data_IF_194051213269
#
_entry.id   IF_194051213269
#
_cell.length_a   1.000
_cell.length_b   1.000
_cell.length_c   1.000
_cell.angle_alpha   90.00
_cell.angle_beta   90.00
_cell.angle_gamma   90.00
#
_symmetry.space_group_name_H-M   'P 1'
#
loop_
_entity.id
_entity.type
_entity.pdbx_description
1 polymer ?
#
# COMPACT_ATOMS: atom_id res chain seq x y z
N UNK A 1 21.38 20.50 -57.62
CA UNK A 1 20.75 20.61 -56.45
C UNK A 1 21.50 20.98 -55.61
N UNK A 2 21.92 22.07 -54.78
CA UNK A 2 22.79 22.58 -53.57
C UNK A 2 22.42 21.62 -52.66
N UNK A 3 23.39 20.69 -52.21
CA UNK A 3 23.48 19.86 -51.07
C UNK A 3 23.48 21.05 -49.72
N UNK A 4 22.38 21.12 -49.04
CA UNK A 4 22.35 22.13 -47.86
C UNK A 4 23.50 21.49 -46.83
N UNK A 5 24.66 22.30 -46.30
CA UNK A 5 25.80 22.03 -45.42
C UNK A 5 25.18 21.15 -43.64
N UNK A 6 25.69 20.07 -44.00
CA UNK A 6 25.33 19.12 -42.73
C UNK A 6 25.39 20.27 -41.05
N UNK A 7 26.22 21.40 -41.39
CA UNK A 7 25.86 21.90 -39.95
C UNK A 7 26.28 23.52 -40.30
N UNK A 8 25.87 24.50 -39.45
CA UNK A 8 25.78 26.06 -39.53
C UNK A 8 26.39 26.03 -38.53
N UNK A 9 26.55 27.50 -37.95
CA UNK A 9 26.85 28.65 -37.48
C UNK A 9 26.35 29.81 -37.79
N UNK A 10 25.09 29.93 -36.86
CA UNK A 10 24.40 31.36 -37.17
C UNK A 10 24.73 32.38 -36.87
N UNK A 11 25.64 33.20 -37.44
CA UNK A 11 25.85 34.23 -36.52
C UNK A 11 24.99 35.79 -36.81
N UNK A 12 24.35 35.92 -37.17
CA UNK A 12 23.11 36.52 -36.97
C UNK A 12 21.23 36.18 -37.00
N UNK A 13 20.85 36.38 -36.13
CA UNK A 13 19.62 35.80 -35.68
C UNK A 13 18.64 37.07 -35.45
N UNK A 14 17.41 36.74 -36.06
CA UNK A 14 16.47 37.73 -35.80
C UNK A 14 15.04 37.49 -35.12
N UNK A 15 14.22 37.16 -34.31
CA UNK A 15 13.21 37.20 -33.54
C UNK A 15 11.80 37.43 -34.31
N UNK A 16 11.32 37.09 -35.25
CA UNK A 16 9.78 37.79 -36.11
C UNK A 16 8.57 37.96 -34.57
N UNK A 17 7.69 38.90 -34.81
CA UNK A 17 6.65 39.14 -34.26
C UNK A 17 5.65 37.56 -33.87
N UNK A 18 6.27 36.62 -34.48
CA UNK A 18 5.56 35.18 -34.65
C UNK A 18 6.07 34.47 -33.17
N UNK A 19 7.40 35.11 -32.64
CA UNK A 19 8.26 34.31 -31.71
C UNK A 19 9.05 33.64 -32.54
N UNK A 20 8.99 33.24 -33.94
CA UNK A 20 10.07 32.39 -34.51
C UNK A 20 11.37 32.94 -34.70
N UNK A 21 12.65 32.63 -34.34
CA UNK A 21 14.15 32.89 -34.73
C UNK A 21 14.67 32.44 -36.24
N UNK A 22 14.68 33.30 -36.97
CA UNK A 22 14.92 33.22 -38.10
C UNK A 22 16.52 33.38 -38.44
N UNK A 23 17.34 32.64 -39.05
CA UNK A 23 18.86 32.80 -39.26
C UNK A 23 19.18 33.76 -40.42
N UNK A 24 19.83 34.80 -39.90
CA UNK A 24 20.17 36.26 -40.93
C UNK A 24 21.17 36.24 -42.19
N UNK A 25 22.45 35.65 -40.86
CA UNK A 25 23.60 35.29 -42.05
C UNK A 25 23.99 33.87 -40.64
N UNK A 26 24.59 33.07 -41.71
CA UNK A 26 24.95 31.81 -40.83
C UNK A 26 26.64 31.64 -42.33
N UNK A 27 27.86 30.54 -41.24
CA UNK A 27 28.85 30.36 -41.35
C UNK A 27 28.75 28.46 -41.57
N UNK A 28 28.96 28.33 -43.20
CA UNK A 28 28.64 26.55 -43.46
C UNK A 28 30.23 25.81 -42.68
N UNK A 29 29.90 24.81 -41.68
CA UNK A 29 31.26 24.14 -41.02
C UNK A 29 31.37 22.78 -41.78
N UNK A 30 32.39 22.84 -41.71
CA UNK A 30 33.30 21.00 -42.39
C UNK A 30 32.91 20.13 -40.97
N UNK A 31 32.76 19.08 -41.58
CA UNK A 31 32.74 17.80 -40.72
C UNK A 31 34.27 17.54 -39.86
N UNK A 32 34.80 18.01 -40.84
CA UNK A 32 36.18 17.44 -40.57
C UNK A 32 36.55 18.47 -39.53
N UNK A 33 36.42 20.00 -39.30
CA UNK A 33 36.78 20.98 -38.00
C UNK A 33 36.05 20.52 -37.26
N UNK A 34 34.13 20.17 -36.88
CA UNK A 34 33.84 20.17 -36.10
C UNK A 34 34.04 18.83 -34.73
N UNK A 35 34.71 17.63 -36.14
CA UNK A 35 35.12 16.47 -35.26
C UNK A 35 36.84 16.74 -34.53
N UNK A 36 37.76 17.77 -35.13
CA UNK A 36 38.81 18.07 -34.38
C UNK A 36 38.58 19.19 -33.13
N UNK A 37 37.86 19.49 -32.75
CA UNK A 37 37.68 20.70 -31.85
C UNK A 37 36.13 19.53 -30.81
N UNK A 38 35.72 18.47 -31.62
CA UNK A 38 34.90 17.61 -30.35
C UNK A 38 35.29 17.14 -29.25
N UNK A 39 34.61 17.08 -28.28
CA UNK A 39 34.91 16.20 -26.86
C UNK A 39 33.81 14.94 -26.85
N UNK A 40 34.35 13.63 -26.71
CA UNK A 40 33.79 12.84 -26.13
C UNK A 40 33.81 13.14 -24.49
N UNK A 41 32.28 12.82 -24.32
CA UNK A 41 31.64 13.07 -22.69
C UNK A 41 31.12 11.55 -21.91
N UNK A 42 30.99 11.15 -21.09
CA UNK A 42 30.24 10.09 -20.53
C UNK A 42 29.24 10.97 -20.21
N UNK A 43 28.07 10.73 -20.61
CA UNK A 43 27.00 11.35 -19.85
C UNK A 43 25.97 10.41 -19.05
N UNK A 44 25.35 10.42 -18.15
CA UNK A 44 24.66 9.53 -17.07
C UNK A 44 23.52 10.66 -17.00
N UNK A 45 22.40 10.00 -17.54
CA UNK A 45 21.13 10.40 -17.07
C UNK A 45 19.70 9.87 -16.49
N UNK A 46 18.79 10.67 -16.26
CA UNK A 46 17.60 9.80 -15.57
C UNK A 46 16.87 10.04 -16.55
N UNK A 47 15.57 8.99 -17.32
CA UNK A 47 14.83 9.38 -17.69
C UNK A 47 13.42 9.07 -17.09
N UNK A 48 12.32 10.32 -16.99
CA UNK A 48 11.79 10.06 -15.92
C UNK A 48 10.17 9.35 -16.60
N UNK A 49 9.72 9.85 -17.70
CA UNK A 49 8.48 8.84 -18.62
C UNK A 49 9.13 7.30 -18.10
N UNK A 50 10.11 6.79 -17.67
CA UNK A 50 10.31 5.53 -17.34
C UNK A 50 10.84 5.13 -15.80
N UNK A 51 10.10 6.25 -14.87
CA UNK A 51 10.54 6.25 -13.43
C UNK A 51 11.54 6.76 -13.42
N UNK A 52 12.32 7.60 -13.41
CA UNK A 52 14.13 8.11 -13.10
C UNK A 52 14.69 6.55 -13.59
N UNK A 53 14.58 5.82 -14.50
CA UNK A 53 15.69 5.14 -14.84
C UNK A 53 16.70 5.65 -15.16
N UNK A 54 17.80 4.78 -14.73
CA UNK A 54 19.34 5.94 -15.17
C UNK A 54 19.64 4.98 -16.36
N UNK A 55 20.48 5.66 -17.04
CA UNK A 55 21.05 5.59 -18.58
C UNK A 55 21.99 6.48 -18.30
N UNK A 56 23.46 6.18 -19.31
CA UNK A 56 24.89 6.22 -19.82
C UNK A 56 24.79 6.34 -21.19
N UNK A 57 25.19 7.32 -21.80
CA UNK A 57 26.05 7.44 -23.35
C UNK A 57 27.23 8.11 -23.60
N UNK A 58 27.46 7.76 -24.21
CA UNK A 58 28.63 8.79 -24.84
C UNK A 58 28.03 9.47 -25.58
N UNK A 59 28.58 10.66 -25.60
CA UNK A 59 27.84 11.74 -26.20
C UNK A 59 29.32 12.88 -27.34
N UNK A 60 29.45 12.96 -28.12
CA UNK A 60 30.44 13.38 -29.14
C UNK A 60 29.73 15.24 -29.47
N UNK A 61 30.44 15.70 -28.62
CA UNK A 61 29.89 17.37 -28.56
C UNK A 61 31.02 18.42 -28.72
N UNK A 62 30.57 19.66 -29.45
CA UNK A 62 31.07 20.99 -29.66
C UNK A 62 30.65 22.02 -28.10
N UNK A 63 31.16 22.25 -27.46
CA UNK A 63 30.14 22.97 -26.24
C UNK A 63 28.71 22.29 -26.51
N UNK A 64 27.62 22.88 -26.49
CA UNK A 64 26.48 22.33 -26.34
C UNK A 64 25.60 21.40 -27.22
N UNK A 65 26.25 21.60 -28.40
CA UNK A 65 25.52 20.89 -29.82
C UNK A 65 26.37 19.23 -29.70
N UNK A 66 25.33 18.49 -29.85
CA UNK A 66 25.47 17.27 -29.48
C UNK A 66 25.81 17.21 -30.96
N UNK A 67 26.81 16.19 -31.41
CA UNK A 67 27.33 16.21 -32.52
C UNK A 67 26.64 14.27 -33.05
N UNK A 68 26.89 13.45 -31.93
CA UNK A 68 26.83 12.03 -31.80
C UNK A 68 26.45 11.55 -31.00
N UNK A 69 25.77 10.59 -30.50
CA UNK A 69 25.87 9.70 -29.10
C UNK A 69 24.99 8.20 -29.42
N UNK A 70 26.08 7.24 -28.54
CA UNK A 70 25.83 5.71 -28.27
C UNK A 70 26.08 5.63 -27.49
N UNK A 71 24.65 4.57 -27.08
CA UNK A 71 24.35 4.10 -25.84
C UNK A 71 25.51 3.37 -25.07
N UNK A 72 25.57 3.59 -23.71
CA UNK A 72 26.98 2.74 -22.87
C UNK A 72 25.93 1.73 -21.86
N UNK A 73 27.17 1.06 -21.90
CA UNK A 73 26.57 -0.04 -21.10
C UNK A 73 26.43 0.94 -19.41
N UNK A 74 25.53 -0.63 -18.79
CA UNK A 74 24.62 0.06 -17.19
C UNK A 74 26.33 1.00 -16.52
N UNK A 75 25.47 1.98 -15.80
CA UNK A 75 26.76 2.98 -15.04
C UNK A 75 26.54 2.12 -13.99
N UNK A 76 27.78 1.98 -12.73
CA UNK A 76 28.55 2.00 -11.69
C UNK A 76 27.52 2.03 -10.35
N UNK A 77 27.29 1.26 -9.34
CA UNK A 77 26.41 1.39 -8.68
C UNK A 77 26.47 3.15 -7.75
N UNK A 78 28.03 3.31 -7.71
CA UNK A 78 28.23 4.71 -7.46
C UNK A 78 27.50 6.16 -8.33
N UNK A 79 27.51 5.54 -9.56
CA UNK A 79 27.09 6.49 -10.74
C UNK A 79 25.68 6.81 -10.66
N UNK A 80 24.75 5.67 -10.80
CA UNK A 80 23.44 5.35 -9.91
C UNK A 80 22.99 5.97 -9.12
N UNK A 81 24.03 5.74 -8.16
CA UNK A 81 23.21 6.11 -6.77
C UNK A 81 23.30 7.83 -6.80
N UNK A 82 24.20 8.41 -7.77
CA UNK A 82 24.22 9.60 -7.54
C UNK A 82 23.00 10.43 -8.23
N UNK A 83 22.70 9.85 -9.64
CA UNK A 83 21.80 10.31 -10.41
C UNK A 83 20.78 9.82 -9.90
N UNK A 84 20.24 8.93 -9.31
CA UNK A 84 18.80 8.92 -8.48
C UNK A 84 18.67 9.62 -7.36
N UNK A 85 20.04 10.35 -7.03
CA UNK A 85 19.39 11.37 -5.56
C UNK A 85 19.46 12.39 -6.43
N UNK A 86 20.18 13.13 -7.45
CA UNK A 86 20.08 13.89 -8.35
C UNK A 86 18.56 13.91 -8.61
N UNK A 87 18.12 13.05 -9.01
CA UNK A 87 16.81 13.19 -9.66
C UNK A 87 15.59 13.02 -8.76
N UNK A 88 15.80 12.49 -6.73
CA UNK A 88 15.10 12.74 -6.15
C UNK A 88 14.71 14.24 -5.67
N UNK A 89 16.34 14.88 -5.47
CA UNK A 89 16.02 16.13 -5.37
C UNK A 89 15.53 16.99 -6.34
N UNK A 90 15.08 16.57 -7.84
CA UNK A 90 14.73 17.13 -8.81
C UNK A 90 13.17 17.52 -8.37
N UNK A 91 12.88 16.32 -8.02
CA UNK A 91 11.33 16.17 -7.70
C UNK A 91 10.84 16.70 -6.85
N UNK A 92 11.71 17.27 -5.40
CA UNK A 92 11.00 17.79 -4.53
C UNK A 92 11.56 17.41 -2.98
N UNK A 93 12.51 16.38 -3.41
CA UNK A 93 13.52 15.96 -2.53
C UNK A 93 13.08 14.40 -1.94
N UNK A 94 14.00 13.60 -1.05
CA UNK A 94 13.62 12.15 -0.95
C UNK A 94 12.03 11.51 -0.36
N UNK A 95 12.03 12.43 0.44
CA UNK A 95 10.57 11.62 1.01
C UNK A 95 9.42 11.73 -0.14
N UNK A 96 9.45 13.43 -1.12
CA UNK A 96 8.44 13.28 -1.90
C UNK A 96 8.63 12.15 -3.27
N UNK A 97 9.71 11.46 -3.35
CA UNK A 97 10.40 10.90 -4.07
C UNK A 97 9.70 9.26 -3.91
N UNK A 98 9.68 9.23 -2.44
CA UNK A 98 9.55 7.74 -2.09
C UNK A 98 8.38 7.62 -2.14
N UNK A 99 7.18 8.45 -1.43
CA UNK A 99 5.40 8.50 -1.81
C UNK A 99 5.46 8.42 -2.94
N UNK A 100 6.02 9.14 -3.96
CA UNK A 100 5.99 9.66 -5.50
C UNK A 100 5.66 8.07 -6.23
N UNK A 101 6.90 7.16 -5.61
CA UNK A 101 6.58 5.85 -6.52
C UNK A 101 5.95 4.56 -5.43
N UNK A 102 5.30 4.45 -4.14
CA UNK A 102 5.07 3.86 -3.60
C UNK A 102 3.33 3.25 -4.36
N UNK A 103 3.08 2.15 -4.79
CA UNK A 103 1.83 1.59 -5.16
C UNK A 103 0.93 1.65 -4.14
N UNK A 104 -0.77 1.97 -4.34
CA UNK A 104 -1.74 2.11 -3.70
C UNK A 104 -1.57 1.00 -2.27
N UNK A 105 -1.14 -0.06 -2.34
CA UNK A 105 -1.63 -1.18 -1.32
C UNK A 105 0.07 -1.19 -0.58
N UNK A 106 1.38 -0.50 -1.27
CA UNK A 106 2.67 -0.32 -0.46
C UNK A 106 2.34 0.69 0.78
N UNK A 107 1.77 1.96 0.20
CA UNK A 107 1.10 3.33 0.75
C UNK A 107 -0.04 2.83 2.10
N UNK A 108 -0.77 2.09 2.04
CA UNK A 108 -1.55 1.49 3.10
C UNK A 108 -0.43 0.43 4.20
N UNK A 109 -0.02 0.02 3.28
CA UNK A 109 1.07 -0.97 4.28
C UNK A 109 2.23 -0.39 5.22
N UNK A 110 2.85 1.01 4.75
CA UNK A 110 3.44 1.90 5.58
C UNK A 110 2.79 2.64 6.43
N UNK A 111 1.42 3.41 5.95
CA UNK A 111 0.77 3.97 6.87
C UNK A 111 0.19 3.07 8.08
N UNK A 112 0.04 2.08 7.80
CA UNK A 112 -0.25 1.01 8.87
C UNK A 112 1.19 0.63 9.67
N UNK A 113 2.21 0.44 9.27
CA UNK A 113 3.52 0.03 10.01
C UNK A 113 3.76 1.75 10.96
N UNK A 114 3.48 2.60 10.59
CA UNK A 114 3.70 3.77 11.17
C UNK A 114 2.61 4.28 12.39
N UNK A 115 1.40 3.77 12.11
CA UNK A 115 0.47 3.97 12.83
C UNK A 115 0.60 3.30 14.11
N UNK A 116 1.15 2.01 13.86
CA UNK A 116 1.02 0.82 15.08
C UNK A 116 2.55 1.04 15.89
N UNK A 117 3.69 1.70 15.39
CA UNK A 117 4.78 2.52 15.79
C UNK A 117 3.98 3.42 16.57
N UNK A 118 3.65 4.74 16.38
CA UNK A 118 2.93 5.41 16.73
C UNK A 118 2.06 5.39 17.89
N UNK A 119 1.15 4.15 17.76
CA UNK A 119 0.44 3.61 19.11
C UNK A 119 1.00 2.88 19.94
N UNK A 120 1.88 2.37 19.66
CA UNK A 120 2.84 1.67 20.55
C UNK A 120 3.80 2.64 21.53
N UNK A 121 4.35 4.01 20.91
CA UNK A 121 5.12 5.06 21.35
C UNK A 121 4.13 5.79 22.62
N UNK A 122 2.94 6.01 22.11
CA UNK A 122 1.55 6.66 23.01
C UNK A 122 1.58 5.84 24.24
N UNK A 123 1.31 4.40 24.29
CA UNK A 123 0.72 3.70 25.21
C UNK A 123 1.84 3.14 26.18
N UNK A 124 3.38 3.57 25.51
CA UNK A 124 4.42 2.58 26.57
C UNK A 124 5.71 3.75 26.67
N UNK A 125 4.97 5.52 26.24
CA UNK A 125 6.29 6.14 26.31
C UNK A 125 7.82 6.25 26.06
N UNK A 126 7.79 5.19 25.45
CA UNK A 126 9.53 4.70 24.88
C UNK A 126 9.84 5.48 23.57
N UNK A 127 10.80 6.08 23.96
CA UNK A 127 11.49 6.69 22.56
C UNK A 127 12.16 5.77 21.57
N UNK A 128 11.44 4.85 20.81
CA UNK A 128 11.91 4.15 19.45
C UNK A 128 13.07 4.88 19.04
N UNK A 129 14.07 4.04 18.63
CA UNK A 129 15.07 4.82 17.56
C UNK A 129 14.55 5.43 15.92
N UNK A 130 13.09 5.00 16.08
CA UNK A 130 12.66 5.15 15.07
C UNK A 130 12.17 6.92 14.59
N UNK A 131 12.76 7.11 13.57
CA UNK A 131 12.87 8.30 13.34
C UNK A 131 11.37 8.97 12.70
N UNK A 132 11.20 10.64 13.25
CA UNK A 132 10.15 11.05 13.45
C UNK A 132 10.15 11.91 11.68
N UNK A 133 10.61 11.17 10.79
CA UNK A 133 10.84 11.78 9.27
C UNK A 133 9.66 11.25 9.01
N UNK A 134 9.82 9.82 8.94
CA UNK A 134 8.42 8.97 8.32
C UNK A 134 7.37 8.61 9.25
N UNK A 135 6.83 9.51 9.99
CA UNK A 135 5.91 9.54 10.32
C UNK A 135 5.20 10.89 10.02
N UNK A 136 5.48 11.55 9.24
CA UNK A 136 4.77 13.31 8.68
C UNK A 136 4.47 13.06 7.37
N UNK A 137 6.02 12.85 6.73
CA UNK A 137 5.91 12.78 4.86
C UNK A 137 5.46 12.32 3.85
N UNK A 138 5.95 10.66 4.25
CA UNK A 138 5.79 9.60 3.45
C UNK A 138 4.02 9.25 3.26
N UNK A 139 3.76 9.77 4.11
CA UNK A 139 2.38 9.14 4.53
C UNK A 139 0.90 10.59 3.84
N UNK A 140 1.98 11.72 3.71
CA UNK A 140 0.86 13.05 3.12
C UNK A 140 0.45 13.76 3.99
N UNK A 141 1.61 14.36 5.07
CA UNK A 141 1.22 15.25 5.36
C UNK A 141 1.79 16.76 5.10
N UNK A 142 1.31 17.53 5.25
CA UNK A 142 1.25 19.23 4.49
C UNK A 142 2.87 19.69 4.80
N UNK A 143 2.76 19.80 3.48
CA UNK A 143 4.76 20.33 2.99
C UNK A 143 5.08 21.44 3.68
N UNK A 144 4.91 21.77 4.56
CA UNK A 144 4.86 23.34 5.06
C UNK A 144 5.95 22.83 6.26
N UNK A 145 6.31 21.51 7.15
CA UNK A 145 6.70 21.89 8.73
C UNK A 145 7.92 21.09 8.89
N UNK A 146 8.99 20.40 7.80
CA UNK A 146 10.44 19.99 8.26
C UNK A 146 11.36 20.22 7.31
N UNK A 147 11.87 21.90 7.15
CA UNK A 147 13.21 21.52 6.50
C UNK A 147 14.65 21.74 6.88
N UNK A 148 14.32 20.57 8.12
CA UNK A 148 15.48 20.68 9.07
C UNK A 148 17.08 19.58 7.84
N UNK A 149 18.04 20.07 8.03
CA UNK A 149 18.91 19.56 6.85
C UNK A 149 19.21 18.31 7.51
N UNK A 150 19.06 18.33 9.04
CA UNK A 150 19.69 16.70 9.83
C UNK A 150 18.52 15.41 9.03
N UNK A 151 17.05 15.49 8.83
CA UNK A 151 16.01 14.85 8.82
C UNK A 151 16.71 14.16 7.21
N UNK A 152 16.86 15.33 6.14
CA UNK A 152 17.36 14.04 5.08
C UNK A 152 18.72 13.86 4.95
N UNK A 153 19.74 13.79 5.63
CA UNK A 153 20.92 13.31 6.15
C UNK A 153 20.82 11.74 6.25
N UNK A 154 19.83 11.50 7.33
CA UNK A 154 19.95 10.36 7.86
C UNK A 154 18.28 9.54 6.89
N UNK A 155 17.85 10.24 5.67
CA UNK A 155 16.84 9.52 4.92
C UNK A 155 17.78 8.89 4.02
N UNK A 156 19.47 10.15 3.23
CA UNK A 156 20.33 9.72 2.78
C UNK A 156 21.26 8.45 2.93
N UNK A 157 21.67 8.43 4.38
CA UNK A 157 22.41 7.39 4.99
C UNK A 157 21.32 5.69 5.06
N UNK A 158 20.11 5.99 4.79
CA UNK A 158 19.26 4.79 5.23
C UNK A 158 19.15 4.14 3.40
N UNK A 159 18.90 5.09 2.57
CA UNK A 159 18.31 4.66 1.67
C UNK A 159 19.33 4.36 0.80
N UNK A 160 20.94 4.79 0.87
CA UNK A 160 22.24 4.62 0.14
C UNK A 160 22.61 3.29 -0.13
N UNK A 161 22.03 2.01 1.01
CA UNK A 161 22.51 0.82 0.76
C UNK A 161 21.64 0.23 -0.47
N UNK A 162 20.39 0.58 -0.43
CA UNK A 162 19.38 0.30 -1.70
C UNK A 162 19.70 0.79 -2.92
N UNK A 163 20.45 2.09 -2.78
CA UNK A 163 19.68 3.06 -4.31
C UNK A 163 20.58 2.32 -5.21
N UNK A 164 21.90 1.83 -4.82
CA UNK A 164 22.88 1.50 -5.86
C UNK A 164 22.59 0.12 -6.80
N UNK A 165 21.83 -0.37 -6.38
CA UNK A 165 21.36 -2.10 -6.76
C UNK A 165 20.22 -1.34 -7.38
N UNK A 166 19.16 -0.29 -7.71
CA UNK A 166 18.55 -0.42 -8.62
C UNK A 166 18.62 0.13 -10.22
N UNK A 167 17.24 0.14 -11.00
CA UNK A 167 17.89 0.50 -12.23
C UNK A 167 17.33 2.11 -12.22
N UNK A 168 15.54 1.99 -11.33
CA UNK A 168 15.11 3.12 -11.29
C UNK A 168 14.26 3.77 -9.83
N UNK A 169 13.54 4.32 -9.71
CA UNK A 169 13.04 5.05 -9.00
C UNK A 169 11.70 4.17 -8.12
N UNK A 170 11.28 3.47 -9.25
CA UNK A 170 9.93 2.63 -9.07
C UNK A 170 10.42 1.01 -8.68
N UNK A 171 11.52 0.58 -8.93
CA UNK A 171 11.65 -0.75 -8.08
C UNK A 171 12.25 -0.33 -6.84
N UNK A 172 12.71 0.75 -5.80
CA UNK A 172 12.38 1.12 -4.92
C UNK A 172 12.07 0.66 -4.06
N UNK A 173 12.12 -0.26 -3.11
CA UNK A 173 11.04 -0.73 -2.01
C UNK A 173 11.11 -0.17 -0.29
N UNK A 174 10.09 0.88 -0.21
CA UNK A 174 10.13 1.68 0.71
C UNK A 174 9.94 0.99 1.78
N UNK A 175 8.58 0.03 1.94
CA UNK A 175 7.90 -0.70 2.87
C UNK A 175 9.39 -1.66 3.78
N UNK A 176 10.29 -2.38 2.31
CA UNK A 176 11.42 -3.24 3.06
C UNK A 176 12.51 -2.19 3.67
N UNK A 177 12.37 -0.87 3.21
CA UNK A 177 13.75 0.25 4.01
C UNK A 177 13.33 0.61 5.86
N UNK A 178 11.76 0.19 5.38
CA UNK A 178 11.18 1.17 6.25
C UNK A 178 11.70 0.14 7.65
N UNK A 179 11.03 -1.54 7.00
CA UNK A 179 11.27 -2.27 7.91
C UNK A 179 13.11 -3.03 8.52
N UNK A 180 13.73 -2.26 7.64
CA UNK A 180 15.08 -2.93 8.31
C UNK A 180 15.71 -1.87 8.97
N UNK A 181 14.94 -0.59 9.53
CA UNK A 181 15.49 0.46 10.33
C UNK A 181 14.78 -0.69 11.65
N UNK A 182 14.05 -1.78 11.44
CA UNK A 182 13.58 -2.15 13.08
C UNK A 182 14.21 -3.30 12.85
N UNK A 183 14.93 -3.95 14.33
CA UNK A 183 15.07 -5.09 14.81
C UNK A 183 14.31 -6.26 14.53
N UNK A 184 14.89 -7.53 14.22
CA UNK A 184 13.83 -8.85 14.49
C UNK A 184 13.11 -8.87 15.46
N UNK A 185 13.57 -8.07 16.40
CA UNK A 185 12.85 -8.30 18.17
C UNK A 185 11.82 -7.17 18.21
N UNK A 186 12.32 -6.22 17.86
CA UNK A 186 11.23 -4.94 17.63
C UNK A 186 10.37 -5.20 16.66
N UNK A 187 10.02 -5.56 15.32
CA UNK A 187 9.13 -6.21 14.39
C UNK A 187 8.09 -7.37 14.77
N UNK A 188 8.76 -8.91 15.65
CA UNK A 188 8.29 -9.11 16.59
C UNK A 188 7.19 -8.85 17.41
N UNK A 189 8.15 -7.89 18.39
CA UNK A 189 6.92 -6.91 19.17
C UNK A 189 5.91 -6.32 18.79
N UNK A 190 5.97 -5.76 17.40
CA UNK A 190 4.91 -4.91 16.99
C UNK A 190 3.84 -5.76 16.26
N UNK A 191 4.17 -7.24 16.03
CA UNK A 191 3.23 -8.50 15.23
C UNK A 191 2.49 -8.65 16.49
N UNK A 192 2.79 -9.15 17.78
CA UNK A 192 2.06 -9.60 18.73
C UNK A 192 1.52 -8.63 19.63
N UNK A 193 1.90 -7.40 19.82
CA UNK A 193 1.49 -6.42 20.85
C UNK A 193 -0.13 -5.56 19.68
N UNK A 194 0.59 -4.93 18.45
CA UNK A 194 -0.70 -4.62 17.23
C UNK A 194 -0.40 -5.52 16.25
N UNK A 195 -1.29 -6.68 16.29
CA UNK A 195 -1.36 -7.43 15.05
C UNK A 195 -2.24 -6.75 13.53
N UNK A 196 -1.72 -7.06 12.57
CA UNK A 196 -2.74 -6.85 11.50
C UNK A 196 -3.97 -7.53 11.29
N UNK A 197 -4.36 -8.28 11.87
CA UNK A 197 -5.55 -8.72 11.89
C UNK A 197 -6.02 -9.46 13.18
N UNK A 198 -7.42 -9.78 13.37
CA UNK A 198 -7.82 -10.49 14.38
C UNK A 198 -8.40 -11.57 14.18
N UNK A 199 -8.63 -12.62 15.07
CA UNK A 199 -9.70 -13.86 14.02
C UNK A 199 -11.01 -13.56 14.96
N UNK A 200 -11.90 -14.08 14.09
CA UNK A 200 -13.46 -13.88 14.28
C UNK A 200 -13.57 -14.97 14.74
N UNK A 201 -14.39 -15.88 15.98
CA UNK A 201 -15.28 -17.00 16.48
C UNK A 201 -15.65 -17.85 15.46
N UNK A 202 -15.49 -17.13 13.77
CA UNK A 202 -16.23 -18.48 12.75
C UNK A 202 -14.48 -18.68 11.73
N UNK A 203 -13.84 -18.72 12.65
CA UNK A 203 -12.09 -18.80 12.20
C UNK A 203 -11.51 -17.93 10.93
N UNK A 204 -11.91 -16.97 10.76
CA UNK A 204 -12.07 -15.87 9.60
C UNK A 204 -10.87 -14.81 10.47
N UNK A 205 -9.85 -14.66 9.45
CA UNK A 205 -8.84 -13.33 9.40
C UNK A 205 -9.60 -12.21 9.19
N UNK A 206 -9.77 -11.24 10.28
CA UNK A 206 -10.10 -10.11 9.96
C UNK A 206 -9.12 -8.72 9.81
N UNK A 207 -9.05 -8.39 8.55
CA UNK A 207 -8.08 -7.03 9.14
C UNK A 207 -8.18 -6.00 9.77
N UNK A 208 -6.89 -5.84 10.88
CA UNK A 208 -7.05 -4.27 11.64
C UNK A 208 -6.77 -3.05 10.60
N UNK A 209 -7.18 -2.40 10.59
CA UNK A 209 -6.84 -0.85 9.77
C UNK A 209 -6.31 -0.16 10.72
N UNK A 210 -5.30 0.17 11.18
CA UNK A 210 -5.01 1.37 12.24
C UNK A 210 -5.31 3.10 11.80
N UNK A 211 -6.52 3.63 12.18
CA UNK A 211 -7.00 4.74 11.46
C UNK A 211 -6.25 5.92 12.28
N UNK A 212 -5.80 6.68 11.71
CA UNK A 212 -5.08 8.27 12.13
C UNK A 212 -6.43 9.02 12.68
N UNK A 213 -6.36 9.39 14.01
CA UNK A 213 -7.44 10.38 14.22
C UNK A 213 -7.19 11.79 13.55
N UNK A 214 -7.56 12.19 13.00
CA UNK A 214 -7.33 13.27 12.08
C UNK A 214 -8.22 14.59 12.85
N UNK A 215 -8.20 14.87 14.55
CA UNK A 215 -8.56 16.00 14.93
C UNK A 215 -10.55 16.14 14.76
N UNK A 216 -11.04 15.40 13.91
CA UNK A 216 -12.37 15.93 13.74
C UNK A 216 -13.61 15.14 14.98
N UNK A 217 -13.41 15.92 16.36
CA UNK A 217 -14.34 14.92 17.33
C UNK A 217 -15.82 15.88 16.59
N UNK A 218 -16.33 14.89 15.91
CA UNK A 218 -18.10 15.19 15.95
C UNK A 218 -18.43 14.47 17.25
N UNK A 219 -18.95 15.55 18.46
CA UNK A 219 -20.14 15.15 19.20
C UNK A 219 -19.84 13.91 20.06
N UNK A 220 -19.66 14.55 21.30
CA UNK A 220 -19.78 14.22 23.01
C UNK A 220 -19.58 12.77 23.32
N UNK A 221 -18.59 12.62 23.62
CA UNK A 221 -17.30 11.52 24.58
C UNK A 221 -16.57 11.78 24.87
N UNK A 222 -16.45 12.25 26.33
CA UNK A 222 -15.94 12.57 27.51
C UNK A 222 -15.05 11.75 27.85
N UNK A 223 -14.73 10.38 27.44
CA UNK A 223 -14.04 9.45 28.07
C UNK A 223 -13.24 8.31 27.07
N UNK A 224 -12.64 9.23 26.47
CA UNK A 224 -10.93 8.27 25.81
C UNK A 224 -9.82 9.07 25.95
N UNK A 225 -8.86 8.60 26.19
CA UNK A 225 -7.93 9.01 26.03
C UNK A 225 -7.52 8.98 24.30
N UNK A 226 -7.80 10.57 24.04
CA UNK A 226 -7.13 10.71 22.90
C UNK A 226 -5.85 10.03 22.23
N UNK A 227 -5.98 8.61 21.52
CA UNK A 227 -4.79 7.86 20.90
C UNK A 227 -4.78 9.04 19.52
N UNK A 228 -3.40 8.87 19.12
CA UNK A 228 -3.07 9.52 17.69
C UNK A 228 -3.91 8.36 16.60
N UNK A 229 -3.75 7.13 16.45
CA UNK A 229 -4.54 6.34 16.07
C UNK A 229 -5.58 5.13 16.82
N UNK A 230 -6.80 5.00 15.66
CA UNK A 230 -7.70 4.16 16.28
C UNK A 230 -7.80 2.24 15.54
N UNK A 231 -7.31 1.58 15.87
CA UNK A 231 -7.21 0.00 15.53
C UNK A 231 -8.64 -0.41 15.16
N UNK A 232 -8.83 -0.30 13.97
CA UNK A 232 -10.58 -0.64 13.42
C UNK A 232 -10.36 -2.12 13.14
N UNK A 233 -11.47 -3.03 12.87
CA UNK A 233 -12.00 -4.34 12.13
C UNK A 233 -13.15 -3.88 11.31
N UNK A 234 -13.37 -4.22 9.82
CA UNK A 234 -14.63 -4.69 9.68
C UNK A 234 -15.16 -5.85 9.13
N UNK A 235 -16.01 -6.65 9.51
CA UNK A 235 -16.46 -7.60 9.17
C UNK A 235 -17.91 -7.98 8.92
N UNK A 236 -18.84 -8.88 8.93
CA UNK A 236 -20.32 -9.33 8.89
C UNK A 236 -20.70 -9.53 10.65
N UNK A 237 -21.37 -8.75 10.65
CA UNK A 237 -21.87 -8.92 12.22
C UNK A 237 -21.68 -10.52 12.22
N UNK A 238 -22.33 -11.26 11.78
CA UNK A 238 -22.68 -12.73 12.10
C UNK A 238 -21.49 -13.38 12.30
N UNK A 239 -20.05 -13.10 12.17
CA UNK A 239 -18.74 -13.71 12.42
C UNK A 239 -18.33 -13.35 13.83
N UNK A 240 -18.73 -12.53 14.54
CA UNK A 240 -18.81 -12.20 15.84
C UNK A 240 -19.50 -13.18 16.57
N UNK A 241 -20.77 -13.64 16.02
CA UNK A 241 -21.55 -14.52 17.28
C UNK A 241 -20.76 -15.59 18.11
N UNK A 242 -20.83 -15.41 19.33
CA UNK A 242 -20.06 -16.41 19.92
C UNK A 242 -18.91 -15.24 20.93
N UNK A 243 -18.36 -14.12 20.72
CA UNK A 243 -17.73 -13.35 21.06
C UNK A 243 -17.98 -12.38 22.36
N UNK A 244 -17.61 -12.94 23.16
CA UNK A 244 -17.96 -12.38 25.03
C UNK A 244 -17.00 -11.56 25.43
N UNK A 245 -15.68 -10.77 24.89
CA UNK A 245 -15.17 -9.93 24.99
C UNK A 245 -14.52 -8.66 23.53
N UNK A 246 -14.26 -7.58 23.86
CA UNK A 246 -13.72 -6.76 22.98
C UNK A 246 -12.49 -7.34 22.77
N UNK A 247 -11.93 -7.10 21.55
CA UNK A 247 -10.14 -7.58 21.36
C UNK A 247 -9.63 -5.77 21.40
N UNK A 248 -8.57 -6.22 22.09
CA UNK A 248 -7.80 -5.04 22.49
C UNK A 248 -6.21 -5.19 21.73
N UNK A 249 -5.89 -4.32 21.46
CA UNK A 249 -4.29 -3.99 20.94
C UNK A 249 -3.43 -3.14 21.91
N UNK A 250 -1.93 -3.36 22.64
CA UNK A 250 -1.01 -3.01 22.87
C UNK A 250 -0.31 -3.97 23.50
N UNK A 251 0.85 -3.38 24.44
CA UNK A 251 1.38 -4.47 25.42
C UNK A 251 0.72 -5.16 26.70
N UNK A 252 0.66 -6.11 27.40
CA UNK A 252 0.05 -6.67 28.53
C UNK A 252 0.32 -5.28 29.82
N UNK A 253 1.34 -4.65 29.93
CA UNK A 253 1.80 -3.83 30.71
C UNK A 253 1.31 -2.87 30.65
N UNK A 254 0.74 -2.36 29.45
CA UNK A 254 0.36 -0.75 29.32
C UNK A 254 -1.58 -1.03 28.96
N UNK A 255 -1.90 0.41 28.97
CA UNK A 255 -3.25 0.36 28.70
C UNK A 255 -3.53 0.00 27.55
N UNK A 256 -4.08 -1.20 27.09
CA UNK A 256 -4.32 -1.69 26.08
C UNK A 256 -5.67 -1.05 25.31
N UNK A 257 -5.64 -0.93 24.02
CA UNK A 257 -6.55 -0.01 23.53
C UNK A 257 -7.71 -0.82 22.82
N UNK A 258 -9.33 -0.53 23.02
CA UNK A 258 -9.92 -1.72 22.04
C UNK A 258 -10.24 -1.37 20.63
N UNK A 259 -10.04 -2.66 19.98
CA UNK A 259 -10.34 -2.35 18.52
C UNK A 259 -11.38 -2.20 18.59
N UNK A 260 -12.07 -1.34 17.45
CA UNK A 260 -13.69 -0.51 16.80
C UNK A 260 -13.88 -1.95 15.88
N UNK A 261 -14.90 -2.46 16.11
CA UNK A 261 -15.65 -3.33 15.24
C UNK A 261 -16.37 -2.32 14.25
N UNK A 262 -16.08 -2.25 13.07
CA UNK A 262 -17.37 -1.54 12.10
C UNK A 262 -17.90 -3.25 11.56
N UNK A 263 -19.30 -3.24 12.22
CA UNK A 263 -19.96 -4.32 11.95
C UNK A 263 -21.13 -3.81 10.28
N UNK A 264 -20.97 -4.92 9.62
CA UNK A 264 -21.61 -4.71 8.22
C UNK A 264 -22.83 -5.97 8.10
N UNK A 265 -23.91 -5.87 7.26
CA UNK A 265 -24.85 -6.82 7.23
C UNK A 265 -24.45 -7.63 6.01
N UNK A 266 -25.14 -8.58 5.68
CA UNK A 266 -24.69 -9.92 4.44
C UNK A 266 -24.59 -9.09 3.33
N UNK A 267 -25.28 -7.98 3.25
CA UNK A 267 -24.96 -7.28 2.11
C UNK A 267 -23.60 -6.21 1.77
N UNK A 268 -22.60 -6.16 3.24
CA UNK A 268 -21.99 -5.53 3.06
C UNK A 268 -22.14 -3.86 3.36
N UNK A 269 -23.44 -3.56 4.14
CA UNK A 269 -24.17 -2.21 4.54
C UNK A 269 -23.47 -1.94 6.05
N UNK A 270 -23.14 -0.77 6.08
CA UNK A 270 -22.45 -0.85 7.92
C UNK A 270 -23.99 -0.81 8.63
N UNK A 271 -23.70 -1.10 9.59
CA UNK A 271 -24.99 -1.34 10.61
C UNK A 271 -24.52 -0.59 11.48
N UNK A 272 -23.22 -0.75 12.52
CA UNK A 272 -22.86 -0.27 13.61
C UNK A 272 -21.45 -0.37 13.68
N UNK A 273 -20.83 0.43 14.60
CA UNK A 273 -19.29 0.36 15.28
C UNK A 273 -19.44 0.57 16.56
N UNK A 274 -18.40 -0.25 17.16
CA UNK A 274 -18.33 -0.70 18.64
C UNK A 274 -16.89 -0.78 19.39
N UNK A 275 -16.87 -0.44 20.54
CA UNK A 275 -15.50 -0.71 21.10
C UNK A 275 -15.75 -1.40 21.99
N UNK A 276 -17.06 -1.61 22.42
CA UNK A 276 -17.63 -2.56 23.40
C UNK A 276 -18.42 -3.96 22.67
N UNK A 277 -18.29 -4.73 22.94
CA UNK A 277 -18.68 -5.83 22.36
C UNK A 277 -19.95 -6.36 23.50
N UNK A 278 -19.58 -6.51 24.44
CA UNK A 278 -20.87 -6.71 25.68
C UNK A 278 -21.84 -6.17 25.71
N UNK A 279 -21.77 -4.52 25.90
CA UNK A 279 -22.76 -3.54 25.89
C UNK A 279 -22.95 -3.90 23.97
N UNK A 280 -22.62 -3.57 22.81
CA UNK A 280 -23.17 -3.94 22.44
C UNK A 280 -24.18 -5.05 21.74
N UNK A 281 -23.77 -5.96 22.13
CA UNK A 281 -25.05 -7.30 22.15
C UNK A 281 -25.95 -6.93 23.02
N UNK A 282 -25.53 -6.42 24.37
CA UNK A 282 -26.96 -6.26 25.56
C UNK A 282 -28.18 -5.11 25.05
N UNK A 283 -27.51 -4.38 24.94
CA UNK A 283 -28.17 -2.89 24.05
C UNK A 283 -28.43 -2.73 23.01
N UNK A 284 -27.36 -2.51 21.35
CA UNK A 284 -27.53 -2.49 20.70
C UNK A 284 -28.35 -3.19 19.16
N UNK A 285 -27.61 -4.82 19.82
CA UNK A 285 -27.97 -5.64 18.41
C UNK A 285 -29.57 -5.70 19.12
N UNK A 286 -30.10 -5.91 19.66
CA UNK A 286 -31.66 -6.47 19.37
C UNK A 286 -32.32 -5.15 18.72
N UNK A 287 -31.91 -4.10 18.38
CA UNK A 287 -32.49 -3.39 17.45
C UNK A 287 -32.55 -3.67 16.32
N UNK A 288 -30.78 -4.09 16.01
CA UNK A 288 -30.18 -4.15 14.68
C UNK A 288 -30.80 -5.39 14.23
N UNK A 289 -31.52 -6.50 15.23
CA UNK A 289 -31.32 -7.90 14.65
C UNK A 289 -33.31 -7.73 14.54
N UNK A 290 -34.08 -6.82 15.05
CA UNK A 290 -35.33 -6.54 14.69
C UNK A 290 -35.62 -6.21 12.94
N UNK A 291 -35.10 -5.42 12.89
CA UNK A 291 -34.65 -4.76 11.25
C UNK A 291 -33.95 -5.16 10.37
N UNK A 292 -33.34 -6.38 10.85
CA UNK A 292 -32.80 -7.11 9.97
C UNK A 292 -32.93 -8.70 9.47
N UNK A 293 -33.86 -9.38 10.56
CA UNK A 293 -34.59 -10.22 10.71
C UNK A 293 -35.52 -9.79 9.09
N UNK A 294 -35.97 -9.32 9.32
CA UNK A 294 -37.28 -8.61 8.00
C UNK A 294 -36.62 -8.79 7.26
N UNK A 295 -35.49 -8.00 6.90
CA UNK A 295 -34.51 -7.34 5.43
C UNK A 295 -33.92 -8.44 4.75
N UNK A 296 -33.20 -9.35 6.10
CA UNK A 296 -32.11 -10.30 5.84
C UNK A 296 -32.24 -11.99 6.09
N UNK A 297 -33.70 -12.20 5.02
CA UNK A 297 -34.36 -13.48 6.34
C UNK A 297 -33.53 -14.82 6.39
N UNK A 298 -32.65 -14.81 5.20
CA UNK A 298 -32.06 -16.05 4.82
C UNK A 298 -30.97 -16.06 5.67
N UNK A 299 -30.48 -14.82 6.48
CA UNK A 299 -29.04 -15.31 7.11
C UNK A 299 -29.87 -15.24 8.90
N UNK A 300 -29.09 -16.21 9.76
CA UNK A 300 -29.52 -16.02 11.01
C UNK A 300 -29.10 -14.57 11.88
N UNK A 301 -29.99 -14.77 12.97
CA UNK A 301 -30.37 -13.46 13.61
C UNK A 301 -31.24 -14.48 14.73
N UNK A 302 -30.09 -15.03 15.68
CA UNK A 302 -30.66 -15.50 16.85
C UNK A 302 -30.83 -14.33 18.28
N UNK A 303 -31.49 -15.31 18.92
CA UNK A 303 -32.21 -14.45 20.19
C UNK A 303 -30.54 -13.69 21.12
N UNK A 304 -30.40 -14.64 21.23
CA UNK A 304 -28.78 -14.41 22.40
C UNK A 304 -27.86 -14.88 20.92
N UNK A 305 -26.73 -13.84 20.93
CA UNK A 305 -25.77 -13.63 19.59
C UNK A 305 -24.33 -14.45 20.85
N UNK A 306 -24.94 -14.62 22.07
CA UNK A 306 -23.06 -15.23 23.03
C UNK A 306 -23.63 -16.75 22.72
N UNK A 307 -24.29 -17.01 22.42
CA UNK A 307 -25.08 -18.80 22.10
C UNK A 307 -24.37 -19.54 20.73
N UNK A 308 -24.84 -18.18 19.82
CA UNK A 308 -25.41 -19.02 18.98
C UNK A 308 -23.70 -18.53 17.78
N UNK A 309 -23.72 -19.94 16.85
CA UNK A 309 -22.94 -20.23 16.20
C UNK A 309 -22.07 -18.98 15.39
N UNK A 310 -20.55 -18.45 15.24
CA UNK A 310 -20.48 -17.26 13.90
C UNK A 310 -20.38 -17.95 12.91
N UNK A 311 -20.89 -17.25 12.23
CA UNK A 311 -21.13 -17.90 10.40
C UNK A 311 -21.40 -16.71 9.53
N UNK A 312 -20.63 -17.22 8.32
CA UNK A 312 -20.84 -16.18 6.83
C UNK A 312 -21.97 -16.85 6.29
N UNK A 313 -22.28 -17.99 6.63
CA UNK A 313 -22.91 -18.70 5.41
C UNK A 313 -24.91 -18.43 5.70
N UNK A 314 -25.81 -18.89 5.16
CA UNK A 314 -27.46 -18.94 5.14
C UNK A 314 -27.83 -20.15 6.51
N UNK A 315 -29.26 -19.64 6.22
CA UNK A 315 -29.27 -20.62 7.26
C UNK A 315 -29.60 -21.91 6.06
N UNK A 316 -29.87 -22.04 5.04
CA UNK A 316 -29.98 -23.49 4.10
C UNK A 316 -28.56 -23.76 3.54
N UNK A 317 -27.51 -23.00 4.13
CA UNK A 317 -25.84 -23.05 3.93
C UNK A 317 -25.80 -24.38 4.89
N UNK A 318 -26.01 -23.96 6.57
CA UNK A 318 -26.01 -24.38 7.92
C UNK A 318 -26.57 -25.85 8.10
N UNK A 319 -27.86 -25.65 7.58
CA UNK A 319 -28.24 -27.06 7.68
C UNK A 319 -27.95 -27.98 6.55
N UNK A 320 -27.78 -27.73 5.42
CA UNK A 320 -26.69 -28.73 4.18
C UNK A 320 -25.57 -29.39 5.00
N UNK A 321 -25.02 -28.43 5.60
CA UNK A 321 -23.38 -29.08 6.26
C UNK A 321 -23.41 -29.71 7.58
N UNK A 322 -25.08 -29.54 8.40
CA UNK A 322 -25.48 -30.09 10.02
C UNK A 322 -25.45 -31.72 9.45
N UNK A 323 -26.04 -31.79 8.11
CA UNK A 323 -26.52 -33.30 7.35
C UNK A 323 -25.65 -34.06 7.04
N UNK A 324 -24.45 -33.65 6.58
CA UNK A 324 -23.35 -34.47 6.02
C UNK A 324 -22.13 -34.85 7.57
N UNK A 325 -22.51 -34.25 8.73
CA UNK A 325 -21.42 -34.88 9.44
C UNK A 325 -22.54 -35.88 10.74
N UNK A 326 -23.74 -36.62 10.23
CA UNK A 326 -24.33 -37.26 10.80
C UNK A 326 -24.51 -38.57 10.09
N UNK A 327 -23.34 -38.53 8.68
CA UNK A 327 -23.75 -40.07 7.88
C UNK A 327 -22.17 -40.82 8.28
N UNK A 328 -21.72 -41.44 9.75
CA UNK A 328 -20.89 -42.40 9.73
C UNK A 328 -20.60 -43.07 10.89
N UNK A 329 -21.86 -43.88 11.06
CA UNK A 329 -22.06 -45.28 11.70
C UNK A 329 -23.84 -46.02 11.39
N UNK A 330 -23.58 -46.64 10.38
CA UNK A 330 -23.95 -48.27 10.23
C UNK A 330 -23.97 -49.38 9.31
N UNK A 331 -23.03 -50.40 9.41
CA UNK A 331 -22.98 -51.58 9.08
C UNK A 331 -23.60 -51.97 7.94
N UNK A 332 -22.58 -52.52 7.12
CA UNK A 332 -22.89 -53.26 5.91
C UNK A 332 -23.72 -54.63 6.56
N UNK A 333 -25.06 -54.79 5.89
CA UNK A 333 -25.35 -56.22 5.40
C UNK A 333 -25.86 -55.96 3.79
N UNK A 334 -25.28 -57.03 3.74
CA UNK A 334 -25.43 -57.30 1.92
C UNK A 334 -26.63 -58.26 1.90
N UNK A 335 -27.10 -57.81 0.60
CA UNK A 335 -28.33 -58.73 0.02
C UNK A 335 -28.21 -58.28 -1.45
N UNK A 336 -27.47 -59.18 -2.07
CA UNK A 336 -27.61 -59.36 -3.76
C UNK A 336 -28.99 -59.64 -3.78
N UNK A 337 -29.70 -58.67 -4.77
CA UNK A 337 -30.68 -59.21 -5.94
C UNK A 337 -30.69 -58.69 -7.21
N UNK A 338 -30.01 -59.00 -8.29
CA UNK A 338 -29.96 -59.11 -10.09
C UNK A 338 -31.49 -58.20 -10.53
N UNK A 339 -30.66 -57.64 -11.48
CA UNK A 339 -32.10 -57.52 -12.87
C UNK A 339 -32.44 -56.19 -13.26
N UNK A 340 -32.44 -56.15 -14.37
CA UNK A 340 -33.09 -55.45 -15.49
C UNK A 340 -32.68 -54.27 -15.47
N UNK A 341 -31.94 -54.25 -17.41
CA UNK A 341 -31.48 -53.63 -18.65
C UNK A 341 -32.70 -53.09 -18.47
N UNK A 342 -32.84 -51.48 -19.12
CA UNK A 342 -33.27 -50.81 -20.33
C UNK A 342 -32.50 -50.01 -20.67
N UNK A 343 -32.31 -49.44 -21.93
CA UNK A 343 -31.71 -48.52 -23.27
C UNK A 343 -33.15 -48.22 -23.44
N UNK A 344 -33.00 -46.94 -23.94
CA UNK A 344 -33.57 -46.09 -25.23
C UNK A 344 -33.09 -44.14 -24.92
N UNK A 345 -31.82 -44.10 -25.51
CA UNK A 345 -31.57 -43.74 -27.08
C UNK A 345 -32.69 -42.44 -27.25
N UNK A 346 -32.19 -41.34 -27.69
CA UNK A 346 -32.20 -40.57 -28.85
C UNK A 346 -33.38 -39.49 -28.99
N UNK A 347 -32.57 -38.43 -29.31
CA UNK A 347 -32.94 -37.18 -30.51
C UNK A 347 -33.50 -36.16 -29.75
N UNK A 348 -32.39 -35.22 -30.21
CA UNK A 348 -32.08 -34.37 -31.20
C UNK A 348 -33.49 -33.27 -31.99
N UNK A 349 -33.04 -32.02 -32.09
CA UNK A 349 -33.27 -30.82 -32.68
C UNK A 349 -34.45 -29.71 -32.05
N UNK A 350 -33.80 -28.59 -32.58
CA UNK A 350 -33.69 -27.54 -32.77
C UNK A 350 -32.84 -26.68 -32.78
#
# INVERSE_FOLDING_TARGET
MRQSPPYILAVQTSTGPDSISRIRSYVSLSKELLDDIAVDKELIYTVPSKGYEVRAKKVRSVGQLELSSSPLPSPSPEQKSKALFEAMTSLGGITFALSKFLSSNEKLQVEELTARIRLDKELTGENDDWHPCFDERIVGGDEESCTSSSSERILVDLIEPWIGSIKSLKELRTLDILRSTLSPERQRYLDENYPTSVNAPDGTKVPIRYIRNTGVSSGNSQTAATTSCRPMATAKLQQFFGAHETYRVGPPNASRVPVTLSLISPAGKPLAETSDLPFFWKEVYPSIRSEMRGRYPKHPWPDDPLVAVATRKTKKQLSKDGDSDSTTTNNNVETKKSGGKNNRRSRKKK
#
